data_IF_413295262453
#
_entry.id   IF_413295262453
#
_cell.length_a   1.000
_cell.length_b   1.000
_cell.length_c   1.000
_cell.angle_alpha   90.00
_cell.angle_beta   90.00
_cell.angle_gamma   90.00
#
_symmetry.space_group_name_H-M   'P 1'
#
loop_
_entity.id
_entity.type
_entity.pdbx_description
1 polymer ?
#
# COMPACT_ATOMS: atom_id res chain seq x y z
N UNK A 1 -5.40 18.00 49.11
CA UNK A 1 -6.24 17.84 47.52
C UNK A 1 -4.75 18.07 46.36
N UNK A 2 -3.74 18.27 46.76
CA UNK A 2 -2.41 18.45 45.40
C UNK A 2 -2.09 16.76 44.88
N UNK A 3 -2.90 15.53 45.81
CA UNK A 3 -2.35 14.34 45.45
C UNK A 3 -3.18 13.88 44.41
N UNK A 4 -4.64 14.33 45.08
CA UNK A 4 -5.54 13.68 43.80
C UNK A 4 -5.67 13.98 42.14
N UNK A 5 -5.50 15.54 42.13
CA UNK A 5 -4.80 16.50 40.89
C UNK A 5 -3.74 16.02 40.21
N UNK A 6 -2.76 15.71 40.95
CA UNK A 6 -1.66 14.63 40.26
C UNK A 6 -1.82 13.56 39.84
N UNK A 7 -2.48 12.43 40.66
CA UNK A 7 -3.19 11.39 39.85
C UNK A 7 -4.14 10.83 39.08
N UNK A 8 -4.91 12.10 38.88
CA UNK A 8 -5.80 12.39 37.61
C UNK A 8 -4.46 12.58 36.58
N UNK A 9 -4.00 13.83 36.56
CA UNK A 9 -2.85 14.27 35.13
C UNK A 9 -2.40 12.71 34.97
N UNK A 10 -1.30 11.93 35.77
CA UNK A 10 -0.98 10.72 35.31
C UNK A 10 -1.84 9.68 34.94
N UNK A 11 -3.26 9.71 35.19
CA UNK A 11 -4.49 8.86 34.01
C UNK A 11 -4.45 8.98 32.86
N UNK A 12 -4.58 10.71 32.42
CA UNK A 12 -4.82 11.22 31.28
C UNK A 12 -3.45 11.16 30.42
N UNK A 13 -2.68 11.09 30.67
CA UNK A 13 -1.23 10.36 30.30
C UNK A 13 -0.90 9.30 29.63
N UNK A 14 -1.37 8.62 30.72
CA UNK A 14 -0.94 6.73 30.60
C UNK A 14 -2.03 6.40 29.65
N UNK A 15 -3.37 7.17 29.50
CA UNK A 15 -4.60 6.50 28.73
C UNK A 15 -4.65 7.10 27.40
N UNK A 16 -3.37 8.60 27.18
CA UNK A 16 -3.09 9.07 25.58
C UNK A 16 -1.84 8.58 25.52
N UNK A 17 -1.08 7.88 26.14
CA UNK A 17 -0.25 6.98 25.54
C UNK A 17 -0.47 5.28 24.89
N UNK A 18 -1.33 4.78 26.01
CA UNK A 18 -2.11 4.14 25.20
C UNK A 18 -2.84 4.13 23.83
N UNK A 19 -3.44 5.15 23.47
CA UNK A 19 -4.11 5.61 22.76
C UNK A 19 -3.17 5.64 21.15
N UNK A 20 -2.33 6.22 21.97
CA UNK A 20 -1.37 6.62 20.92
C UNK A 20 -0.47 5.47 20.70
N UNK A 21 -0.22 4.38 21.15
CA UNK A 21 0.66 3.18 20.94
C UNK A 21 -0.18 2.55 20.22
N UNK A 22 -2.29 2.24 20.91
CA UNK A 22 -2.71 1.32 19.62
C UNK A 22 -2.86 1.98 18.53
N UNK A 23 -2.87 3.33 17.94
CA UNK A 23 -2.95 3.81 16.94
C UNK A 23 -1.96 3.56 16.16
N UNK A 24 -0.49 3.71 16.47
CA UNK A 24 0.64 3.43 15.94
C UNK A 24 0.91 1.84 15.69
N UNK A 25 -0.09 0.84 16.05
CA UNK A 25 0.07 -0.41 16.01
C UNK A 25 -1.17 -0.50 14.73
N UNK A 26 -2.31 0.38 14.67
CA UNK A 26 -3.31 0.40 13.45
C UNK A 26 -2.57 0.44 12.17
N UNK A 27 -1.56 1.28 12.72
CA UNK A 27 -1.06 2.27 11.27
C UNK A 27 -0.02 1.43 10.77
N UNK A 28 0.40 1.11 11.93
CA UNK A 28 1.37 -0.34 10.79
C UNK A 28 0.95 -1.27 10.56
N UNK A 29 0.13 -1.73 10.84
CA UNK A 29 -0.81 -2.98 10.59
C UNK A 29 -1.58 -2.63 8.98
N UNK A 30 -1.87 -1.37 8.95
CA UNK A 30 -2.68 -0.73 7.87
C UNK A 30 -1.43 -0.49 6.59
N UNK A 31 -0.37 -0.24 7.03
CA UNK A 31 0.80 -0.16 6.11
C UNK A 31 1.48 -1.45 5.78
N UNK A 32 1.44 -2.42 6.57
CA UNK A 32 2.20 -3.93 6.43
C UNK A 32 1.00 -4.67 5.59
N UNK A 33 -0.50 -4.01 5.81
CA UNK A 33 -1.39 -4.85 4.68
C UNK A 33 -1.73 -4.50 3.69
N UNK A 34 -1.59 -2.91 3.19
CA UNK A 34 -1.75 -2.50 1.89
C UNK A 34 -0.67 -2.74 0.95
N UNK A 35 0.77 -2.87 1.66
CA UNK A 35 1.77 -3.18 0.80
C UNK A 35 1.92 -4.44 0.39
N UNK A 36 1.37 -5.43 1.32
CA UNK A 36 1.23 -6.76 1.19
C UNK A 36 0.30 -7.27 -0.12
N UNK A 37 -1.10 -6.63 0.13
CA UNK A 37 -2.06 -6.58 -1.10
C UNK A 37 -1.45 -5.82 -2.49
N UNK A 38 -0.93 -4.46 -2.24
CA UNK A 38 -0.33 -4.20 -3.70
C UNK A 38 0.97 -5.33 -4.54
N UNK A 39 1.81 -5.48 -3.45
CA UNK A 39 2.92 -6.69 -3.69
C UNK A 39 2.04 -8.06 -4.49
N UNK A 40 0.88 -8.23 -4.24
CA UNK A 40 0.37 -9.34 -4.57
C UNK A 40 0.26 -9.39 -5.87
N UNK A 41 -0.68 -7.51 -5.86
CA UNK A 41 -1.37 -7.82 -7.34
C UNK A 41 -0.38 -7.19 -8.55
N UNK A 42 0.78 -6.57 -7.94
CA UNK A 42 1.96 -6.05 -9.00
C UNK A 42 2.55 -7.87 -9.25
N UNK A 43 2.27 -9.11 -8.27
CA UNK A 43 2.93 -10.18 -8.93
C UNK A 43 1.95 -10.77 -9.70
N UNK A 44 0.56 -10.88 -9.63
CA UNK A 44 -0.03 -11.42 -10.59
C UNK A 44 0.04 -10.65 -11.85
N UNK A 45 0.45 -9.38 -11.75
CA UNK A 45 0.77 -8.06 -13.27
C UNK A 45 1.56 -9.11 -13.96
N UNK A 46 2.89 -9.23 -13.20
CA UNK A 46 4.07 -9.90 -13.56
C UNK A 46 3.80 -11.13 -13.64
N UNK A 47 2.90 -12.04 -13.38
CA UNK A 47 2.55 -13.64 -13.97
C UNK A 47 1.71 -13.10 -15.42
N UNK A 48 1.15 -12.37 -15.49
CA UNK A 48 0.28 -11.75 -16.66
C UNK A 48 1.34 -11.53 -17.52
N UNK A 49 2.57 -11.00 -17.41
CA UNK A 49 3.35 -10.58 -18.66
C UNK A 49 4.04 -11.73 -18.57
N UNK A 50 4.76 -12.23 -17.87
CA UNK A 50 5.63 -13.65 -18.04
C UNK A 50 4.12 -14.59 -19.05
N UNK A 51 2.82 -14.74 -18.86
CA UNK A 51 2.60 -15.42 -19.76
C UNK A 51 2.74 -15.31 -21.12
N UNK A 52 2.74 -13.61 -21.60
CA UNK A 52 3.37 -13.47 -23.39
C UNK A 52 4.72 -13.64 -23.09
N UNK A 53 5.25 -14.79 -24.44
CA UNK A 53 6.39 -14.95 -24.68
C UNK A 53 7.58 -13.95 -24.48
N UNK A 54 7.03 -12.86 -25.28
CA UNK A 54 7.70 -11.90 -25.77
C UNK A 54 8.16 -11.04 -24.15
N UNK A 55 7.05 -10.90 -23.32
CA UNK A 55 7.46 -10.72 -22.02
C UNK A 55 8.41 -11.24 -21.00
N UNK A 56 8.58 -12.52 -20.95
CA UNK A 56 8.78 -13.65 -19.86
C UNK A 56 10.19 -13.18 -19.02
N UNK A 57 10.19 -13.45 -18.16
CA UNK A 57 11.41 -13.04 -17.22
C UNK A 57 11.86 -11.28 -17.35
N UNK A 58 11.01 -10.80 -18.22
CA UNK A 58 11.78 -9.22 -18.58
C UNK A 58 11.44 -8.31 -17.72
N UNK A 59 10.36 -8.52 -16.53
CA UNK A 59 10.30 -7.52 -15.55
C UNK A 59 10.17 -8.14 -14.51
N UNK A 60 10.67 -7.09 -13.41
CA UNK A 60 11.10 -7.94 -11.86
C UNK A 60 10.32 -6.28 -11.57
N UNK A 61 9.67 -6.50 -9.96
CA UNK A 61 9.15 -5.81 -9.08
C UNK A 61 10.64 -5.23 -8.61
N UNK A 62 11.12 -3.72 -8.33
CA UNK A 62 12.06 -3.23 -8.35
C UNK A 62 12.08 -2.53 -6.27
N UNK A 63 10.88 -2.25 -6.56
CA UNK A 63 10.64 -1.75 -5.42
C UNK A 63 9.07 -1.22 -5.12
N UNK A 64 8.74 -0.84 -3.50
CA UNK A 64 7.09 -0.81 -3.09
C UNK A 64 7.21 0.50 -2.33
N UNK A 65 6.77 1.57 -2.40
CA UNK A 65 6.66 2.61 -1.42
C UNK A 65 5.17 2.68 -0.77
N UNK A 66 4.92 2.64 -0.08
CA UNK A 66 3.69 3.24 0.27
C UNK A 66 3.38 4.32 1.67
N UNK A 67 2.22 4.50 1.85
CA UNK A 67 2.75 6.21 2.37
C UNK A 67 0.97 6.06 2.81
N UNK A 68 0.66 6.16 4.51
CA UNK A 68 -0.44 6.61 4.57
C UNK A 68 -0.66 8.09 4.63
N UNK A 69 -1.39 8.96 5.00
CA UNK A 69 -1.82 10.75 4.10
C UNK A 69 -1.30 10.83 5.23
N UNK A 70 -1.95 10.56 6.74
CA UNK A 70 -1.86 10.59 8.26
C UNK A 70 -1.80 9.41 9.05
N UNK A 71 -1.44 9.91 10.24
CA UNK A 71 -1.33 8.97 11.47
C UNK A 71 -2.87 8.68 11.94
N UNK A 72 -3.80 9.35 11.81
CA UNK A 72 -5.50 9.12 11.92
C UNK A 72 -6.24 9.02 10.48
N UNK A 73 -5.24 8.99 9.45
CA UNK A 73 -6.26 8.81 7.85
C UNK A 73 -6.35 7.40 7.66
N UNK A 74 -7.44 6.97 7.24
CA UNK A 74 -8.14 5.75 7.01
C UNK A 74 -8.03 5.72 5.55
N UNK A 75 -6.90 6.22 4.68
CA UNK A 75 -6.30 6.51 3.20
C UNK A 75 -4.94 6.62 3.19
N UNK A 76 -4.37 5.91 2.13
CA UNK A 76 -3.15 5.90 2.16
C UNK A 76 -2.93 5.81 0.32
N UNK A 77 -1.54 6.10 -0.05
CA UNK A 77 -1.58 6.06 -1.70
C UNK A 77 0.13 4.92 -1.16
N UNK A 78 -0.12 4.39 -2.44
CA UNK A 78 1.59 3.57 -2.72
C UNK A 78 1.58 3.47 -4.22
N UNK A 79 3.30 2.92 -4.40
CA UNK A 79 3.53 2.60 -6.08
C UNK A 79 4.55 1.59 -5.92
N UNK A 80 4.05 0.93 -7.00
CA UNK A 80 4.49 -0.26 -7.51
C UNK A 80 5.86 0.18 -8.95
N UNK A 81 7.26 0.16 -8.71
CA UNK A 81 7.92 0.21 -9.35
C UNK A 81 8.09 -1.11 -9.86
N UNK A 82 8.30 -1.11 -11.50
CA UNK A 82 8.78 -2.47 -12.38
C UNK A 82 10.06 -2.29 -13.33
N UNK A 83 11.20 -2.78 -13.12
CA UNK A 83 11.95 -2.69 -13.96
C UNK A 83 11.77 -3.44 -15.58
N UNK A 84 12.23 -3.71 -16.53
CA UNK A 84 12.47 -3.76 -17.68
C UNK A 84 14.46 -4.42 -17.63
N UNK A 85 14.19 -5.37 -17.94
CA UNK A 85 15.74 -5.90 -18.21
C UNK A 85 16.86 -5.08 -19.30
N UNK A 86 15.70 -4.58 -20.01
CA UNK A 86 15.90 -3.66 -21.16
C UNK A 86 16.36 -2.18 -20.78
N UNK A 87 15.71 -2.09 -19.37
CA UNK A 87 16.20 -0.17 -19.20
C UNK A 87 14.81 0.49 -18.91
N UNK A 88 13.66 -0.09 -19.59
CA UNK A 88 12.37 0.42 -19.36
C UNK A 88 12.24 0.62 -18.00
N UNK A 89 11.32 1.31 -17.35
CA UNK A 89 11.08 1.44 -16.44
C UNK A 89 9.34 1.69 -16.67
N UNK A 90 8.44 0.84 -15.72
CA UNK A 90 6.72 1.44 -15.68
C UNK A 90 6.46 1.49 -14.01
N UNK A 91 5.69 2.69 -13.64
CA UNK A 91 5.26 2.20 -11.65
C UNK A 91 3.20 2.68 -11.90
N UNK A 92 3.21 1.81 -11.23
CA UNK A 92 1.39 1.24 -10.68
C UNK A 92 1.27 2.32 -9.54
N UNK A 93 0.72 3.12 -9.83
CA UNK A 93 0.11 4.08 -8.88
C UNK A 93 -1.30 3.32 -8.06
N UNK A 94 -1.09 3.39 -6.44
CA UNK A 94 -2.11 2.55 -5.80
C UNK A 94 -2.97 3.36 -4.91
N UNK A 95 -4.07 2.86 -4.21
CA UNK A 95 -4.83 3.84 -3.47
C UNK A 95 -5.29 2.83 -2.72
N UNK A 96 -5.34 2.88 -0.78
CA UNK A 96 -5.67 2.10 -0.02
C UNK A 96 -6.71 2.69 0.86
N UNK A 97 -7.43 2.08 0.95
CA UNK A 97 -8.63 2.20 1.98
C UNK A 97 -9.20 1.13 2.94
N UNK A 98 -9.45 1.89 3.97
CA UNK A 98 -9.38 1.38 5.22
C UNK A 98 -11.25 1.54 5.94
N UNK A 99 -11.69 0.22 5.62
CA UNK A 99 -13.10 0.46 5.31
C UNK A 99 -13.57 -0.34 6.46
N UNK A 100 -14.92 -0.37 7.42
CA UNK A 100 -15.26 -0.89 8.18
C UNK A 100 -15.61 -0.20 9.82
N UNK A 101 -16.44 -0.56 10.34
CA UNK A 101 -17.44 -0.07 11.40
C UNK A 101 -17.69 -1.24 12.36
N UNK A 102 -17.57 -1.31 13.78
CA UNK A 102 -17.98 -2.27 14.10
C UNK A 102 -17.26 -3.98 14.61
N UNK A 103 -15.83 -3.30 14.43
CA UNK A 103 -14.66 -5.30 14.92
C UNK A 103 -14.32 -5.65 13.54
N UNK A 104 -14.76 -5.54 12.23
CA UNK A 104 -14.32 -6.10 10.88
C UNK A 104 -13.68 -4.94 9.98
N UNK A 105 -12.22 -4.05 10.21
CA UNK A 105 -11.85 -3.41 9.40
C UNK A 105 -11.05 -4.04 8.50
N UNK A 106 -11.23 -3.89 7.37
CA UNK A 106 -10.46 -4.24 6.46
C UNK A 106 -10.05 -3.29 5.08
N UNK A 107 -8.95 -3.97 4.71
CA UNK A 107 -8.04 -2.74 4.01
C UNK A 107 -8.59 -2.87 2.36
N UNK A 108 -8.87 -2.09 1.85
CA UNK A 108 -8.79 -2.43 -0.17
C UNK A 108 -8.29 -1.75 -0.79
N UNK A 109 -7.15 -1.79 -1.64
CA UNK A 109 -6.12 -1.58 -2.55
C UNK A 109 -6.63 -1.58 -3.93
N UNK A 110 -6.93 -0.66 -4.85
CA UNK A 110 -7.04 -0.09 -5.91
C UNK A 110 -6.13 0.51 -6.60
N UNK A 111 -5.68 0.33 -7.84
CA UNK A 111 -4.60 0.68 -8.48
C UNK A 111 -5.48 2.26 -8.90
N UNK A 112 -4.77 3.70 -8.96
CA UNK A 112 -4.91 4.98 -9.18
C UNK A 112 -4.91 4.94 -11.11
N UNK A 113 -6.17 5.19 -11.55
CA UNK A 113 -5.98 5.19 -13.13
C UNK A 113 -6.16 3.67 -14.00
N UNK A 114 -6.79 3.00 -13.32
CA UNK A 114 -6.87 1.49 -13.83
C UNK A 114 -7.10 1.52 -15.20
N UNK A 115 -7.49 2.78 -16.34
CA UNK A 115 -7.59 2.51 -17.78
C UNK A 115 -6.25 2.98 -18.25
N UNK A 116 -5.46 3.93 -17.51
CA UNK A 116 -4.52 4.47 -18.40
C UNK A 116 -2.92 2.88 -17.81
N UNK A 117 -3.60 2.20 -16.50
CA UNK A 117 -2.69 0.92 -16.35
C UNK A 117 -2.77 -0.25 -17.44
N UNK A 118 -4.39 -0.55 -17.41
CA UNK A 118 -4.34 -1.22 -18.94
C UNK A 118 -4.30 -0.81 -20.24
N UNK A 119 -4.27 0.04 -20.49
CA UNK A 119 -3.86 0.62 -21.99
C UNK A 119 -2.54 0.67 -22.01
N UNK A 120 -1.58 1.02 -20.68
CA UNK A 120 0.30 0.01 -20.65
C UNK A 120 0.71 -0.79 -20.57
N UNK A 121 -0.23 -1.44 -20.09
CA UNK A 121 -0.02 -3.23 -20.19
C UNK A 121 -0.07 -3.69 -21.50
N UNK A 122 -1.42 -3.26 -22.21
CA UNK A 122 -2.15 -3.80 -23.45
C UNK A 122 -0.29 -3.35 -24.54
N UNK A 123 -0.16 -1.80 -24.38
CA UNK A 123 1.11 -1.51 -25.08
C UNK A 123 2.27 -2.18 -24.66
N UNK A 124 2.76 -2.89 -24.02
CA UNK A 124 3.73 -3.29 -23.54
C UNK A 124 3.59 -4.65 -24.49
N UNK A 125 2.75 -4.93 -24.15
CA UNK A 125 2.06 -6.95 -24.33
C UNK A 125 2.33 -6.66 -25.88
N UNK A 126 1.85 -5.64 -26.58
CA UNK A 126 1.60 -5.45 -28.08
C UNK A 126 3.09 -4.93 -28.29
N UNK A 127 3.97 -4.34 -28.30
CA UNK A 127 5.78 -3.69 -28.48
C UNK A 127 6.18 -5.22 -28.12
N UNK A 128 5.66 -6.05 -27.73
CA UNK A 128 6.64 -7.10 -27.48
C UNK A 128 7.86 -7.01 -25.99
N UNK A 129 7.21 -6.16 -24.78
CA UNK A 129 8.06 -6.25 -23.93
C UNK A 129 9.07 -5.55 -23.77
N UNK A 130 9.79 -4.35 -25.16
CA UNK A 130 10.62 -3.25 -25.22
C UNK A 130 10.49 -2.22 -23.87
#
# INVERSE_FOLDING_TARGET
MSKVLGLVGLLVIIGGVYYAAAQFNLNGDFERKATGLMEQHGQKVLAMLDSVPSCQGRFKIESSAFHQDSLWSTTGSGRLFFLNSSGGAFDISYRAELTGEGGERRVFVSPEGSADLQAKLAGLMLAGCK
#
